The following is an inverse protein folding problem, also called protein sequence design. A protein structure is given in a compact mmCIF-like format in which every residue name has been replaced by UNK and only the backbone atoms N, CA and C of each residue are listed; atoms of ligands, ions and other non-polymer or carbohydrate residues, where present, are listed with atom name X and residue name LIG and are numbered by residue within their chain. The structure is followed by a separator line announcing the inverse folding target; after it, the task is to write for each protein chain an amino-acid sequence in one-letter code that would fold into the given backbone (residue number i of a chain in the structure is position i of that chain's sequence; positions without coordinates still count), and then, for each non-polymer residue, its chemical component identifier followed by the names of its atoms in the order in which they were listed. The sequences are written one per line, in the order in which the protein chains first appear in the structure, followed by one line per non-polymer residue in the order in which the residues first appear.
data_IF_092782531554
#
_entry.id   IF_092782531554
#
_cell.length_a   1.000
_cell.length_b   1.000
_cell.length_c   1.000
_cell.angle_alpha   90.00
_cell.angle_beta   90.00
_cell.angle_gamma   90.00
#
_symmetry.space_group_name_H-M   'P 1'
#
loop_
_entity.id
_entity.type
_entity.pdbx_description
1 polymer ?
#
# COMPACT_ATOMS: atom_id res chain seq x y z
N UNK A 1 30.51 -3.24 30.12
CA UNK A 1 29.07 -3.02 30.47
C UNK A 1 28.53 -2.22 29.14
N UNK A 2 27.96 -2.47 28.78
CA UNK A 2 27.09 -2.37 27.22
C UNK A 2 25.55 -2.28 27.87
N UNK A 3 24.84 -1.25 28.22
CA UNK A 3 23.57 -0.68 28.30
C UNK A 3 22.77 -0.71 27.20
N UNK A 4 21.94 -1.49 26.93
CA UNK A 4 20.91 -2.11 25.76
C UNK A 4 20.08 -0.59 25.97
N UNK A 5 20.51 0.53 24.99
CA UNK A 5 19.68 1.23 24.59
C UNK A 5 19.24 0.27 22.74
N UNK A 6 17.92 -0.27 22.80
CA UNK A 6 17.86 -0.73 20.68
C UNK A 6 16.91 0.53 20.58
N UNK A 7 17.87 0.39 19.35
CA UNK A 7 17.12 0.61 17.85
C UNK A 7 17.32 -0.09 16.81
N UNK A 8 16.35 -1.22 17.09
CA UNK A 8 16.74 -2.41 15.78
C UNK A 8 15.61 -2.14 14.55
N UNK A 9 15.75 -1.60 13.90
CA UNK A 9 14.94 -1.21 12.21
C UNK A 9 15.40 0.09 11.36
N UNK A 10 15.36 0.17 10.05
CA UNK A 10 15.51 1.30 9.38
C UNK A 10 14.80 1.80 9.59
N UNK A 11 14.97 3.70 8.94
CA UNK A 11 14.40 4.80 9.33
C UNK A 11 12.85 5.11 8.73
N UNK A 12 12.13 4.17 8.77
CA UNK A 12 10.68 4.02 8.66
C UNK A 12 10.45 3.12 10.66
N UNK A 13 11.76 2.67 11.57
CA UNK A 13 11.15 2.52 12.37
C UNK A 13 10.67 1.20 13.30
N UNK A 14 10.32 1.15 13.92
CA UNK A 14 9.65 0.68 15.21
C UNK A 14 8.47 1.08 14.75
N UNK A 15 8.12 1.93 14.43
CA UNK A 15 6.73 2.60 14.98
C UNK A 15 5.67 2.81 13.43
N UNK A 16 6.64 3.52 11.88
CA UNK A 16 6.05 3.31 11.00
C UNK A 16 6.25 2.49 10.09
N UNK A 17 5.08 2.14 9.21
CA UNK A 17 5.60 0.61 8.55
C UNK A 17 5.89 1.28 7.13
N UNK A 18 4.90 2.30 6.42
CA UNK A 18 5.08 3.25 5.54
C UNK A 18 4.18 4.40 5.27
N UNK A 19 4.61 5.66 4.47
CA UNK A 19 3.90 6.26 4.47
C UNK A 19 3.85 6.55 2.75
N UNK A 20 3.03 7.93 2.01
CA UNK A 20 2.33 8.19 1.10
C UNK A 20 1.94 9.84 0.95
N UNK A 21 2.72 10.88 0.45
CA UNK A 21 3.65 10.25 -0.64
C UNK A 21 5.04 9.96 0.04
N UNK A 22 6.27 9.68 -0.58
CA UNK A 22 7.44 8.47 -0.25
C UNK A 22 8.18 9.83 0.59
N UNK A 23 8.86 9.37 0.82
CA UNK A 23 10.04 10.69 1.69
C UNK A 23 11.23 11.25 0.49
N UNK A 24 11.18 12.29 0.18
CA UNK A 24 12.07 12.97 -0.85
C UNK A 24 11.17 12.83 -2.02
N UNK A 25 10.45 12.21 -2.22
CA UNK A 25 9.70 12.07 -3.83
C UNK A 25 9.19 13.51 -4.08
N UNK A 26 9.16 13.36 -5.48
CA UNK A 26 8.97 12.64 -6.66
C UNK A 26 10.67 11.91 -6.77
N UNK A 27 10.73 10.71 -7.03
CA UNK A 27 12.48 10.23 -7.40
C UNK A 27 12.71 10.14 -8.56
N UNK A 28 14.04 10.03 -9.08
CA UNK A 28 14.27 9.76 -10.54
C UNK A 28 13.50 9.16 -11.07
N UNK A 29 12.63 9.04 -12.32
CA UNK A 29 12.02 8.03 -13.45
C UNK A 29 10.24 7.92 -12.37
N UNK A 30 10.09 8.33 -11.61
CA UNK A 30 9.08 8.19 -10.67
C UNK A 30 7.67 9.47 -11.22
N UNK A 31 6.55 9.54 -11.25
CA UNK A 31 5.79 10.31 -11.58
C UNK A 31 5.37 11.65 -10.92
N UNK A 32 5.14 12.98 -11.10
CA UNK A 32 4.96 13.77 -10.20
C UNK A 32 4.37 13.40 -9.44
N UNK A 33 4.49 14.26 -8.48
CA UNK A 33 3.03 14.19 -6.90
C UNK A 33 1.96 14.99 -7.29
N UNK A 34 0.74 14.79 -7.74
CA UNK A 34 -0.20 16.07 -8.03
C UNK A 34 -0.50 16.57 -7.04
N UNK A 35 -1.21 17.90 -7.28
CA UNK A 35 -1.38 18.56 -5.79
C UNK A 35 -2.45 18.33 -5.20
N UNK A 36 -3.82 17.84 -6.06
CA UNK A 36 -4.81 17.18 -5.24
C UNK A 36 -4.74 15.61 -4.81
N UNK A 37 -2.93 15.09 -4.17
CA UNK A 37 -3.35 13.96 -3.41
C UNK A 37 -3.21 13.83 -1.80
N UNK A 38 -3.92 12.54 -1.56
CA UNK A 38 -3.69 12.41 -0.24
C UNK A 38 -2.42 11.95 0.34
N UNK A 39 -2.33 12.46 1.75
CA UNK A 39 -1.39 12.02 2.34
C UNK A 39 -1.80 10.92 3.39
N UNK A 40 -0.85 9.79 3.43
CA UNK A 40 -1.05 8.36 4.19
C UNK A 40 -0.17 7.91 4.95
N UNK A 41 -0.19 7.59 5.98
CA UNK A 41 0.79 6.74 7.47
C UNK A 41 0.02 5.72 7.48
N UNK A 42 0.90 4.46 7.68
CA UNK A 42 0.39 3.35 8.20
C UNK A 42 1.54 3.50 9.53
N UNK A 43 0.85 2.75 10.52
CA UNK A 43 1.95 2.38 11.44
C UNK A 43 1.58 1.08 11.60
N UNK A 44 3.15 0.13 12.57
CA UNK A 44 3.24 -1.13 12.75
C UNK A 44 1.92 -1.86 13.27
N UNK A 45 1.44 -0.76 14.29
CA UNK A 45 0.44 -1.03 15.59
C UNK A 45 -0.76 -0.64 15.67
N UNK A 46 -1.99 -0.83 16.12
CA UNK A 46 -2.62 0.17 16.71
C UNK A 46 -2.76 1.85 17.41
N UNK A 47 -2.92 2.88 16.98
CA UNK A 47 -2.83 3.86 17.76
C UNK A 47 -3.54 4.71 18.47
N UNK A 48 -3.75 5.65 19.64
CA UNK A 48 -4.61 6.16 20.09
C UNK A 48 -5.26 7.27 19.20
N UNK A 49 -6.78 7.08 18.78
CA UNK A 49 -7.47 7.86 17.43
C UNK A 49 -7.60 9.51 17.95
N UNK A 50 -7.66 9.60 19.05
CA UNK A 50 -7.78 11.43 19.30
C UNK A 50 -6.34 11.85 19.54
N UNK A 51 -5.36 11.10 19.55
CA UNK A 51 -4.01 11.53 19.56
C UNK A 51 -3.61 12.30 18.16
N UNK A 52 -4.74 11.74 16.78
CA UNK A 52 -4.07 11.74 15.39
C UNK A 52 -5.39 12.63 14.77
N UNK A 53 -6.80 12.31 15.04
CA UNK A 53 -7.80 13.02 14.64
C UNK A 53 -9.01 13.62 15.63
N UNK A 54 -9.40 15.01 15.22
CA UNK A 54 -10.41 15.66 16.34
C UNK A 54 -11.86 14.76 15.55
N UNK A 55 -12.92 14.51 16.92
CA UNK A 55 -13.85 14.06 16.18
C UNK A 55 -14.81 15.60 16.23
N UNK A 56 -14.61 16.29 15.04
CA UNK A 56 -15.64 17.17 14.77
C UNK A 56 -17.37 17.04 14.86
N UNK A 57 -17.53 15.87 14.23
CA UNK A 57 -18.78 15.81 14.33
C UNK A 57 -19.60 14.97 15.90
N UNK A 58 -18.67 14.26 16.89
CA UNK A 58 -19.44 14.14 18.16
C UNK A 58 -19.80 12.62 18.35
N UNK A 59 -19.45 11.98 17.10
CA UNK A 59 -20.08 10.44 17.09
C UNK A 59 -19.15 9.54 17.69
N UNK A 60 -18.27 10.17 18.35
CA UNK A 60 -17.29 9.02 19.07
C UNK A 60 -16.48 8.30 18.14
N UNK A 61 -16.87 8.42 16.43
CA UNK A 61 -15.99 7.53 16.12
C UNK A 61 -15.06 8.05 15.32
N UNK A 62 -13.84 8.09 15.22
CA UNK A 62 -12.63 8.75 14.92
C UNK A 62 -12.35 9.06 13.16
N UNK A 63 -12.34 9.85 12.45
CA UNK A 63 -12.10 9.78 10.88
C UNK A 63 -13.48 9.18 9.94
N UNK A 64 -14.36 9.50 10.70
CA UNK A 64 -15.49 9.06 9.56
C UNK A 64 -16.48 10.27 9.36
N UNK A 65 -17.53 10.37 8.40
CA UNK A 65 -18.43 11.18 8.11
C UNK A 65 -19.68 11.57 8.96
N UNK A 66 -20.75 11.80 9.66
CA UNK A 66 -21.83 11.90 9.98
C UNK A 66 -22.67 13.58 9.62
N UNK A 67 -23.85 13.16 9.03
CA UNK A 67 -24.46 14.64 8.65
C UNK A 67 -23.59 15.22 7.44
N UNK A 68 -22.65 14.48 6.72
CA UNK A 68 -21.87 15.63 5.89
C UNK A 68 -21.04 16.54 6.71
N UNK A 69 -20.63 16.09 7.93
CA UNK A 69 -19.28 16.56 8.76
C UNK A 69 -18.18 16.07 9.03
N UNK A 70 -17.47 16.32 7.54
CA UNK A 70 -15.72 15.04 8.30
C UNK A 70 -15.10 15.37 9.23
N UNK A 71 -14.34 14.50 9.96
CA UNK A 71 -12.96 14.53 11.23
C UNK A 71 -12.48 15.06 10.57
N UNK A 72 -11.64 15.88 11.23
CA UNK A 72 -10.40 16.66 11.11
C UNK A 72 -9.09 16.19 11.54
N UNK A 73 -8.25 16.21 11.14
CA UNK A 73 -6.29 15.72 11.91
C UNK A 73 -6.60 16.63 12.99
N UNK A 74 -6.04 16.09 13.82
CA UNK A 74 -5.62 16.52 15.03
C UNK A 74 -3.99 17.39 14.05
N UNK A 75 -4.37 18.69 14.30
CA UNK A 75 -3.29 19.46 13.76
C UNK A 75 -2.28 20.29 14.81
N UNK A 76 -2.36 19.94 16.04
CA UNK A 76 -1.51 19.70 17.30
C UNK A 76 -0.54 18.97 17.28
N UNK A 77 -0.61 17.32 16.93
CA UNK A 77 0.11 16.50 16.56
C UNK A 77 0.65 15.72 14.93
N UNK A 78 -0.26 16.19 14.35
CA UNK A 78 0.26 16.26 12.80
C UNK A 78 0.00 17.43 12.12
N UNK A 79 0.96 17.51 11.51
CA UNK A 79 1.57 19.05 10.92
C UNK A 79 1.99 18.89 9.21
N UNK A 80 1.28 19.47 8.32
CA UNK A 80 1.54 19.33 7.06
C UNK A 80 1.41 20.95 6.73
N UNK A 81 2.55 21.57 6.06
CA UNK A 81 2.61 22.36 5.79
C UNK A 81 3.89 22.75 4.20
N UNK A 82 3.61 23.76 3.73
CA UNK A 82 4.98 24.04 2.55
C UNK A 82 6.22 24.00 3.15
N UNK A 83 7.11 23.81 2.88
CA UNK A 83 8.51 23.43 3.85
C UNK A 83 9.13 25.48 4.43
N UNK A 84 8.68 25.77 2.89
CA UNK A 84 9.34 27.42 3.09
C UNK A 84 8.62 28.56 3.93
N UNK A 85 7.19 27.78 4.45
CA UNK A 85 6.33 28.66 5.39
C UNK A 85 6.96 28.12 6.91
N UNK A 86 7.06 27.00 6.84
CA UNK A 86 7.13 26.34 8.51
C UNK A 86 6.26 26.20 9.07
N UNK A 87 6.40 25.48 10.35
CA UNK A 87 5.49 24.84 10.97
C UNK A 87 4.51 25.35 11.81
N UNK A 88 4.57 26.55 12.27
CA UNK A 88 3.99 27.41 12.26
C UNK A 88 2.47 28.56 10.82
N UNK A 89 2.41 27.63 9.44
CA UNK A 89 1.80 28.03 8.75
C UNK A 89 1.36 25.96 8.33
N UNK A 90 1.42 25.87 9.52
CA UNK A 90 0.92 24.25 9.04
C UNK A 90 -0.77 24.21 8.88
N UNK A 91 -1.21 23.51 8.34
CA UNK A 91 -2.98 23.29 7.57
C UNK A 91 -3.42 22.51 8.51
N UNK A 92 -4.98 23.25 8.36
CA UNK A 92 -6.10 22.96 9.88
C UNK A 92 -5.58 23.77 10.88
N UNK A 93 -4.50 24.93 11.13
CA UNK A 93 -4.52 25.13 12.36
C UNK A 93 -5.16 26.50 13.04
N UNK A 94 -5.89 26.79 11.57
CA UNK A 94 -6.96 28.41 12.07
C UNK A 94 -8.46 28.07 11.74
N UNK A 95 -9.12 27.66 12.70
CA UNK A 95 -10.19 27.44 12.89
C UNK A 95 -11.40 28.01 13.03
N UNK A 96 -11.06 29.86 11.77
CA UNK A 96 -11.39 30.25 11.38
C UNK A 96 -11.23 30.51 9.78
N UNK A 97 -10.39 29.63 9.41
CA UNK A 97 -10.40 29.19 7.54
C UNK A 97 -10.46 27.85 7.03
N UNK A 98 -12.21 27.62 7.01
CA UNK A 98 -12.38 26.69 6.69
C UNK A 98 -11.83 26.17 4.99
N UNK A 99 -10.86 27.24 4.15
CA UNK A 99 -10.68 26.42 2.80
C UNK A 99 -8.88 26.02 3.54
N UNK A 100 -8.56 25.79 4.70
CA UNK A 100 -7.61 24.86 5.34
C UNK A 100 -7.70 23.97 6.27
N UNK A 101 -9.30 23.56 6.15
CA UNK A 101 -9.21 22.13 6.70
C UNK A 101 -8.71 21.01 6.36
N UNK A 102 -8.01 20.19 7.13
CA UNK A 102 -7.84 18.75 6.30
C UNK A 102 -8.36 17.90 7.34
N UNK A 103 -9.09 17.03 6.15
CA UNK A 103 -9.90 15.81 6.73
C UNK A 103 -9.20 14.22 6.92
N UNK A 104 -9.58 14.18 8.04
CA UNK A 104 -8.95 12.56 7.95
C UNK A 104 -10.03 11.56 7.92
N UNK A 105 -9.40 10.40 7.73
CA UNK A 105 -10.29 8.88 8.52
C UNK A 105 -8.99 7.73 8.33
N UNK A 106 -10.01 6.81 9.70
CA UNK A 106 -9.26 6.04 10.33
C UNK A 106 -9.40 4.27 9.42
N UNK A 107 -8.84 3.44 9.50
CA UNK A 107 -8.97 2.17 9.02
C UNK A 107 -9.38 1.45 10.43
N UNK A 108 -10.38 0.26 10.30
CA UNK A 108 -10.87 0.19 11.58
C UNK A 108 -10.07 -0.73 12.28
N UNK A 109 -8.77 -1.26 12.26
CA UNK A 109 -7.49 -1.38 12.61
C UNK A 109 -6.78 -0.33 13.82
N UNK A 110 -7.25 0.74 13.23
CA UNK A 110 -6.53 1.78 14.10
C UNK A 110 -4.88 1.99 13.26
N UNK A 111 -4.89 1.62 12.30
CA UNK A 111 -3.06 1.50 11.73
C UNK A 111 -2.77 2.60 10.60
N UNK A 112 -4.15 2.37 10.18
CA UNK A 112 -4.02 3.55 8.43
C UNK A 112 -4.36 4.88 8.56
N UNK A 113 -4.21 6.10 8.77
CA UNK A 113 -4.97 7.10 8.72
C UNK A 113 -4.49 7.56 6.80
N UNK A 114 -5.50 8.00 6.32
CA UNK A 114 -5.58 8.91 5.03
C UNK A 114 -5.92 10.33 5.27
N UNK A 115 -5.19 11.58 5.05
CA UNK A 115 -5.06 12.91 5.05
C UNK A 115 -5.94 13.53 4.11
N UNK A 116 -6.83 13.96 4.16
CA UNK A 116 -7.30 14.91 2.27
C UNK A 116 -7.36 16.52 3.06
N UNK A 117 -6.25 17.09 2.59
CA UNK A 117 -6.78 18.30 2.78
C UNK A 117 -7.64 18.73 1.77
N UNK A 118 -8.38 19.70 2.47
CA UNK A 118 -9.79 20.14 1.09
C UNK A 118 -9.20 20.91 0.46
N UNK A 119 -8.40 21.22 0.09
CA UNK A 119 -7.86 22.36 -0.99
C UNK A 119 -7.06 21.68 -1.54
N UNK A 120 -7.00 22.02 -2.97
CA UNK A 120 -5.33 21.68 -3.34
C UNK A 120 -4.25 22.13 -2.83
N UNK A 121 -3.37 20.86 -2.61
CA UNK A 121 -1.62 21.69 -1.65
C UNK A 121 -1.12 22.16 -2.97
N UNK A 122 -0.39 23.18 -2.29
CA UNK A 122 1.05 24.02 -3.54
C UNK A 122 0.25 24.85 -4.53
N UNK A 123 1.24 24.86 -5.57
CA UNK A 123 0.69 26.13 -6.47
C UNK A 123 0.56 25.69 -7.95
N UNK A 124 -0.30 26.40 -8.60
CA UNK A 124 -1.22 25.62 -10.12
C UNK A 124 0.45 25.71 -11.22
N UNK A 125 1.20 26.85 -10.87
CA UNK A 125 2.26 27.35 -11.51
C UNK A 125 3.37 26.90 -11.40
N UNK A 126 4.26 25.74 -10.11
CA UNK A 126 5.22 25.66 -9.89
C UNK A 126 5.15 24.54 -8.41
N UNK A 127 6.04 24.19 -8.64
CA UNK A 127 6.43 23.06 -7.73
C UNK A 127 6.52 23.29 -6.31
N UNK A 128 6.12 22.65 -5.48
CA UNK A 128 5.76 23.14 -3.94
C UNK A 128 6.51 21.95 -2.99
N UNK A 129 7.57 22.31 -2.62
CA UNK A 129 8.09 20.92 -1.31
C UNK A 129 6.74 21.37 0.17
N UNK A 130 6.58 20.11 0.59
CA UNK A 130 6.15 20.30 1.78
C UNK A 130 6.41 19.04 2.68
N UNK A 131 6.36 19.51 3.91
CA UNK A 131 6.77 18.52 5.44
C UNK A 131 5.65 18.37 6.03
N UNK A 132 5.68 16.74 6.35
CA UNK A 132 4.59 16.16 7.26
C UNK A 132 5.40 15.86 8.39
N UNK A 133 4.98 16.26 9.42
CA UNK A 133 5.73 15.94 10.77
C UNK A 133 4.31 15.88 11.75
N UNK A 134 4.85 14.65 12.73
CA UNK A 134 4.23 13.77 13.49
C UNK A 134 4.70 13.92 15.12
N UNK A 135 4.22 14.44 16.02
CA UNK A 135 4.49 14.39 17.66
C UNK A 135 3.54 13.73 18.49
N UNK A 136 3.50 13.70 19.47
CA UNK A 136 2.79 13.42 21.10
C UNK A 136 1.44 12.43 20.57
N UNK A 137 1.65 12.32 19.48
CA UNK A 137 1.10 10.18 18.99
C UNK A 137 1.22 9.66 19.87
N UNK A 138 0.11 8.45 20.46
CA UNK A 138 0.22 7.55 21.20
C UNK A 138 -0.42 6.29 20.92
N UNK A 139 -0.31 4.69 21.13
CA UNK A 139 -0.51 3.68 20.99
C UNK A 139 -1.88 3.51 21.41
N UNK A 140 -2.35 2.47 20.85
CA UNK A 140 -3.56 2.29 21.78
C UNK A 140 -3.58 1.95 23.27
N UNK A 141 -2.54 1.62 23.61
CA UNK A 141 -2.41 1.50 25.44
C UNK A 141 -2.22 2.41 25.85
N UNK A 142 -2.03 3.85 25.46
CA UNK A 142 -1.35 5.01 25.95
C UNK A 142 -0.16 5.56 25.56
N UNK A 143 0.90 4.81 25.43
CA UNK A 143 2.14 5.04 25.28
C UNK A 143 2.54 6.12 24.46
N UNK A 144 3.83 6.62 24.50
CA UNK A 144 3.75 7.44 23.52
C UNK A 144 5.15 6.78 22.19
N UNK A 145 4.41 7.01 21.14
CA UNK A 145 5.12 6.63 20.05
C UNK A 145 6.73 6.67 19.83
N UNK A 146 6.86 7.97 19.63
CA UNK A 146 8.05 8.29 19.55
C UNK A 146 8.84 8.32 20.51
N UNK A 147 9.81 7.38 20.86
CA UNK A 147 10.73 7.36 22.60
C UNK A 147 11.95 7.05 21.92
N UNK A 148 13.04 8.36 22.04
CA UNK A 148 14.05 8.34 21.99
C UNK A 148 14.44 10.33 22.03
N UNK A 149 15.87 10.17 21.40
CA UNK A 149 16.42 11.43 21.20
C UNK A 149 15.50 12.68 20.17
N UNK A 150 14.86 11.83 19.84
CA UNK A 150 13.99 12.29 18.81
C UNK A 150 12.38 12.18 19.53
N UNK A 151 11.36 12.69 19.47
CA UNK A 151 10.11 12.73 20.01
C UNK A 151 9.16 13.21 18.85
N UNK A 152 9.67 13.29 17.29
CA UNK A 152 8.81 13.18 16.85
C UNK A 152 9.28 12.55 15.37
N UNK A 153 8.55 12.58 14.01
CA UNK A 153 9.10 11.74 12.95
C UNK A 153 8.88 12.64 11.58
N UNK A 154 9.55 13.06 10.86
CA UNK A 154 8.80 14.64 10.17
C UNK A 154 9.75 13.35 8.73
N UNK A 155 8.97 14.00 7.56
CA UNK A 155 10.19 13.63 6.17
C UNK A 155 9.11 15.03 5.20
N UNK A 156 9.62 15.16 4.17
CA UNK A 156 9.38 16.11 3.03
C UNK A 156 8.94 15.06 1.95
N UNK A 157 8.23 15.88 0.79
CA UNK A 157 7.97 15.84 -0.72
C UNK A 157 7.80 16.83 -1.49
N UNK A 158 8.03 16.77 -2.69
CA UNK A 158 7.58 17.92 -3.55
C UNK A 158 6.01 17.30 -4.15
N UNK A 159 5.00 18.39 -4.24
CA UNK A 159 4.22 18.20 -5.17
C UNK A 159 4.41 19.09 -6.63
N UNK A 160 3.81 19.29 -7.82
CA UNK A 160 4.00 19.42 -9.00
C UNK A 160 2.19 20.30 -9.01
N UNK A 161 2.76 21.35 -10.39
CA UNK A 161 1.63 22.25 -10.45
C UNK A 161 0.45 21.46 -11.23
N UNK A 162 0.45 20.56 -11.37
CA UNK A 162 -0.66 19.58 -12.07
C UNK A 162 -1.40 18.61 -10.76
N UNK A 163 -2.48 18.51 -11.23
CA UNK A 163 -3.61 17.92 -10.70
C UNK A 163 -3.63 16.32 -11.22
N UNK A 164 -4.25 15.60 -10.84
CA UNK A 164 -4.46 14.22 -11.36
C UNK A 164 -5.58 13.70 -11.47
N UNK A 165 -6.42 13.80 -12.35
CA UNK A 165 -7.70 13.10 -13.08
C UNK A 165 -7.36 11.74 -13.75
N UNK A 166 -6.28 10.67 -13.53
CA UNK A 166 -5.93 9.62 -14.55
C UNK A 166 -6.39 8.40 -13.04
N UNK A 167 -7.79 7.62 -13.85
CA UNK A 167 -8.53 6.93 -12.70
C UNK A 167 -7.34 5.48 -13.31
N UNK A 168 -7.29 5.03 -11.71
CA UNK A 168 -6.49 3.49 -11.30
C UNK A 168 -6.98 2.44 -11.94
N UNK A 169 -6.05 1.36 -12.26
CA UNK A 169 -6.31 0.70 -13.23
C UNK A 169 -5.89 -0.60 -12.62
N UNK A 170 -6.43 -2.33 -13.32
CA UNK A 170 -5.89 -2.93 -12.17
C UNK A 170 -4.70 -3.85 -13.13
N UNK A 171 -3.45 -3.42 -12.99
CA UNK A 171 -2.56 -4.18 -13.51
C UNK A 171 -1.99 -5.57 -13.25
N UNK A 172 -2.68 -6.47 -12.66
CA UNK A 172 -3.00 -7.85 -12.31
C UNK A 172 -3.42 -8.31 -11.26
N UNK A 173 -3.84 -9.43 -11.34
CA UNK A 173 -4.46 -10.53 -10.41
C UNK A 173 -3.85 -11.63 -10.07
N UNK A 174 -3.72 -12.14 -8.67
CA UNK A 174 -3.03 -13.40 -8.24
C UNK A 174 -4.47 -14.01 -8.06
N UNK A 175 -4.89 -15.68 -7.53
CA UNK A 175 -5.08 -16.52 -9.26
C UNK A 175 -5.76 -15.55 -10.66
N UNK A 176 -4.76 -15.78 -11.77
CA UNK A 176 -5.12 -15.52 -12.78
C UNK A 176 -6.71 -16.36 -13.22
N UNK A 177 -7.88 -16.40 -13.82
CA UNK A 177 -8.30 -17.17 -14.83
C UNK A 177 -7.92 -18.14 -15.32
N UNK A 178 -8.21 -19.97 -14.71
CA UNK A 178 -7.27 -20.81 -16.05
C UNK A 178 -8.81 -21.69 -16.17
N UNK A 179 -8.27 -22.63 -16.48
CA UNK A 179 -9.06 -24.11 -16.29
C UNK A 179 -8.78 -25.03 -15.49
N UNK A 180 -7.44 -25.24 -15.02
CA UNK A 180 -6.80 -25.54 -13.58
C UNK A 180 -7.46 -25.07 -12.61
N UNK A 181 -7.72 -25.64 -11.62
CA UNK A 181 -7.43 -25.39 -9.98
C UNK A 181 -6.53 -24.88 -9.30
N UNK A 182 -6.60 -23.97 -8.47
CA UNK A 182 -5.38 -23.61 -7.66
C UNK A 182 -5.73 -24.51 -6.38
N UNK A 183 -4.39 -24.78 -5.59
CA UNK A 183 -4.62 -24.90 -3.58
C UNK A 183 -5.31 -24.04 -3.55
N UNK A 184 -6.25 -24.40 -2.49
CA UNK A 184 -7.07 -23.63 -1.92
C UNK A 184 -6.17 -22.58 -0.65
N UNK A 185 -5.28 -22.62 -0.29
CA UNK A 185 -4.66 -21.72 0.16
C UNK A 185 -3.79 -20.69 -0.35
N UNK A 186 -3.87 -20.22 -1.90
CA UNK A 186 -3.22 -19.82 -2.67
C UNK A 186 -3.48 -18.50 -2.14
N UNK A 187 -2.63 -16.98 -2.45
CA UNK A 187 -3.32 -15.98 -2.37
C UNK A 187 -4.03 -15.28 -3.24
N UNK A 188 -4.99 -14.01 -2.79
CA UNK A 188 -5.92 -13.37 -3.43
C UNK A 188 -4.88 -12.10 -3.66
N UNK A 189 -4.73 -11.69 -4.34
CA UNK A 189 -3.90 -10.42 -4.70
C UNK A 189 -4.61 -9.53 -6.10
N UNK A 190 -4.47 -8.09 -5.67
CA UNK A 190 -5.12 -7.18 -7.36
C UNK A 190 -4.00 -6.16 -6.42
N UNK A 191 -3.27 -6.18 -8.02
CA UNK A 191 -2.16 -4.98 -8.28
C UNK A 191 -2.66 -4.29 -9.41
N UNK A 192 -2.42 -2.75 -8.87
CA UNK A 192 -3.10 -1.29 -9.60
C UNK A 192 -1.50 -0.62 -9.93
N UNK A 193 -2.11 -0.31 -11.27
CA UNK A 193 -0.46 1.00 -12.05
C UNK A 193 -0.37 1.92 -10.68
N UNK A 194 -1.24 2.14 -9.95
CA UNK A 194 -0.72 3.42 -9.14
C UNK A 194 -1.38 3.16 -7.50
N UNK A 195 -1.16 4.07 -6.61
CA UNK A 195 -1.54 3.85 -5.55
C UNK A 195 -3.05 3.97 -5.13
N UNK A 196 -3.16 3.44 -4.31
CA UNK A 196 -4.55 3.24 -4.07
C UNK A 196 -4.97 3.48 -2.64
N UNK A 197 -6.48 4.77 -2.38
CA UNK A 197 -6.62 4.57 -0.84
C UNK A 197 -7.11 3.47 -0.15
N UNK A 198 -6.37 3.44 1.08
CA UNK A 198 -6.16 1.89 1.92
C UNK A 198 -7.96 1.54 3.01
N UNK A 199 -8.69 3.04 2.82
CA UNK A 199 -10.05 2.91 3.20
C UNK A 199 -10.79 2.57 2.27
N UNK A 200 -10.72 3.29 0.96
CA UNK A 200 -11.51 2.42 0.09
C UNK A 200 -11.09 1.14 -0.32
N UNK A 201 -9.73 0.41 -0.03
CA UNK A 201 -9.51 -0.96 -0.64
C UNK A 201 -9.00 -2.16 0.33
N UNK A 202 -9.12 -1.73 1.82
CA UNK A 202 -8.87 -2.63 2.53
C UNK A 202 -9.59 -2.57 4.16
N UNK A 203 -10.03 -3.57 4.45
CA UNK A 203 -11.03 -3.78 5.73
C UNK A 203 -11.07 -5.07 6.37
N UNK A 204 -11.92 -5.91 7.27
CA UNK A 204 -11.83 -6.55 7.28
C UNK A 204 -13.65 -6.23 6.34
N UNK A 205 -13.67 -7.66 6.07
CA UNK A 205 -14.90 -8.18 5.07
C UNK A 205 -15.46 -9.47 5.43
N UNK A 206 -16.94 -9.16 6.11
CA UNK A 206 -17.95 -10.20 6.84
C UNK A 206 -19.37 -9.92 6.24
N UNK A 207 -19.69 -10.99 6.44
CA UNK A 207 -21.57 -11.21 5.76
C UNK A 207 -22.03 -10.27 6.35
N UNK A 208 -22.20 -9.95 7.85
CA UNK A 208 -23.04 -9.08 8.74
C UNK A 208 -22.06 -7.79 9.17
N UNK A 209 -21.47 -7.26 8.08
CA UNK A 209 -20.78 -5.50 7.99
C UNK A 209 -19.65 -5.44 7.99
N UNK A 210 -19.13 -4.21 7.75
CA UNK A 210 -17.80 -3.63 7.60
C UNK A 210 -17.69 -3.53 6.61
N UNK A 211 -16.26 -3.44 5.60
CA UNK A 211 -15.83 -3.60 4.32
C UNK A 211 -16.64 -4.10 3.09
N UNK A 212 -16.65 -3.13 2.11
CA UNK A 212 -17.58 -3.91 1.02
C UNK A 212 -17.11 -3.72 -0.24
N UNK A 213 -16.45 -2.87 -0.62
CA UNK A 213 -15.71 -2.34 -1.79
C UNK A 213 -14.53 -3.56 -2.70
N UNK A 214 -14.29 -4.43 -2.01
CA UNK A 214 -13.91 -5.42 -2.83
C UNK A 214 -14.03 -6.75 -1.81
N UNK A 215 -14.98 -7.85 -2.81
CA UNK A 215 -15.15 -9.03 -2.21
C UNK A 215 -14.76 -10.52 -2.59
N UNK A 216 -14.79 -11.26 -2.04
CA UNK A 216 -14.60 -12.42 -2.51
C UNK A 216 -15.84 -13.66 -2.20
N UNK A 217 -16.24 -14.76 -3.25
CA UNK A 217 -17.45 -15.45 -3.15
C UNK A 217 -17.58 -16.75 -3.48
N UNK A 218 -17.45 -17.77 -2.56
CA UNK A 218 -18.38 -18.36 -3.84
C UNK A 218 -19.85 -18.85 -4.20
N UNK A 219 -20.05 -18.52 -5.12
CA UNK A 219 -21.82 -18.91 -5.48
C UNK A 219 -22.68 -17.63 -4.73
N UNK A 220 -22.10 -16.84 -4.58
CA UNK A 220 -23.03 -15.52 -3.66
C UNK A 220 -22.67 -15.16 -3.05
N UNK A 221 -22.45 -16.49 -1.77
CA UNK A 221 -21.68 -16.42 -0.38
C UNK A 221 -20.68 -15.78 0.27
N UNK A 222 -20.36 -14.71 0.92
CA UNK A 222 -19.20 -14.01 0.45
C UNK A 222 -18.00 -14.94 2.04
N UNK A 223 -17.01 -15.01 1.72
CA UNK A 223 -16.29 -15.27 2.39
C UNK A 223 -15.30 -14.18 3.14
N UNK A 224 -15.81 -14.88 4.60
CA UNK A 224 -15.22 -13.68 6.24
C UNK A 224 -13.53 -13.80 5.53
N UNK A 225 -12.95 -12.55 6.15
CA UNK A 225 -11.52 -12.15 6.25
C UNK A 225 -11.20 -10.87 5.96
N UNK A 226 -10.11 -10.81 5.64
CA UNK A 226 -9.17 -8.99 5.78
C UNK A 226 -8.54 -9.08 4.32
N UNK A 227 -9.15 -7.72 3.87
CA UNK A 227 -8.27 -7.35 2.72
C UNK A 227 -6.80 -6.30 3.23
N UNK A 228 -6.17 -6.58 3.05
CA UNK A 228 -4.69 -6.03 3.53
C UNK A 228 -3.95 -4.92 1.97
N UNK A 229 -3.96 -3.70 2.54
CA UNK A 229 -3.33 -3.17 1.38
C UNK A 229 -1.70 -2.99 1.45
N UNK A 230 -0.93 -3.23 0.45
CA UNK A 230 0.73 -3.26 1.11
C UNK A 230 1.11 -2.94 -0.42
N UNK A 231 2.77 -2.88 -0.48
CA UNK A 231 3.36 -2.64 -1.59
C UNK A 231 3.75 -1.60 -2.07
N UNK A 232 3.51 -0.33 -1.19
CA UNK A 232 3.59 1.23 -1.44
C UNK A 232 1.99 1.60 -2.16
N UNK A 233 1.30 0.86 -1.29
CA UNK A 233 -0.96 1.08 -1.59
C UNK A 233 -0.60 0.54 -2.87
N UNK A 234 -0.03 -0.08 -3.92
CA UNK A 234 -0.33 -0.83 -5.17
C UNK A 234 -1.25 -1.93 -5.00
N UNK A 235 -1.14 -2.47 -3.81
CA UNK A 235 -1.40 -4.20 -3.69
C UNK A 235 -2.29 -4.08 -3.01
N UNK A 236 -3.47 -4.96 -3.09
CA UNK A 236 -4.67 -5.56 -1.71
C UNK A 236 -4.17 -6.97 -2.15
N UNK A 237 -4.50 -7.70 -0.81
CA UNK A 237 -4.00 -9.40 -0.83
C UNK A 237 -5.23 -9.47 0.09
N UNK A 238 -6.57 -10.33 0.15
CA UNK A 238 -6.78 -11.22 0.60
C UNK A 238 -6.31 -12.53 1.93
N UNK A 239 -7.02 -12.13 3.15
CA UNK A 239 -6.61 -13.25 3.61
C UNK A 239 -7.51 -13.89 4.37
N UNK A 240 -8.54 -15.25 4.46
CA UNK A 240 -9.10 -15.88 4.65
C UNK A 240 -8.52 -16.10 6.54
N UNK A 241 -9.61 -15.80 6.99
CA UNK A 241 -9.57 -16.44 8.92
C UNK A 241 -10.01 -17.74 8.76
N UNK A 242 -10.48 -18.78 7.69
CA UNK A 242 -10.90 -19.81 7.92
C UNK A 242 -9.34 -21.19 7.85
N UNK A 243 -9.01 -21.29 9.11
CA UNK A 243 -7.83 -22.39 9.46
C UNK A 243 -8.43 -23.89 8.69
N UNK A 244 -7.68 -24.45 7.78
CA UNK A 244 -7.37 -25.48 6.93
C UNK A 244 -6.16 -26.51 7.59
N UNK A 245 -5.49 -26.04 8.29
CA UNK A 245 -4.28 -27.19 8.56
C UNK A 245 -3.26 -26.22 9.17
N UNK A 246 -2.08 -26.71 9.45
CA UNK A 246 -0.61 -26.30 10.00
C UNK A 246 0.50 -26.68 8.97
N UNK A 247 1.55 -26.05 8.66
CA UNK A 247 2.90 -25.44 8.09
C UNK A 247 3.48 -26.95 8.74
N UNK A 248 4.81 -27.01 8.59
CA UNK A 248 5.50 -28.22 9.03
C UNK A 248 6.35 -27.56 10.67
N UNK A 249 6.52 -26.30 10.32
CA UNK A 249 6.41 -25.35 12.06
C UNK A 249 5.17 -25.38 12.86
N UNK A 250 4.15 -25.86 12.60
CA UNK A 250 2.89 -25.96 13.47
C UNK A 250 2.31 -24.80 13.59
N UNK A 251 2.53 -23.93 12.88
CA UNK A 251 1.79 -22.65 12.43
C UNK A 251 0.09 -22.92 11.51
N UNK A 252 -0.45 -21.92 11.83
CA UNK A 252 -2.04 -22.38 11.19
C UNK A 252 -1.90 -22.14 9.71
N UNK A 253 -2.31 -22.83 9.40
CA UNK A 253 -2.88 -22.46 7.23
C UNK A 253 -4.45 -21.45 7.33
N UNK A 254 -4.39 -21.01 6.72
CA UNK A 254 -5.75 -20.41 6.28
C UNK A 254 -6.39 -20.60 4.91
N UNK A 255 -7.29 -21.00 4.49
CA UNK A 255 -7.65 -21.32 3.24
C UNK A 255 -8.98 -20.59 2.81
N UNK A 256 -9.02 -20.60 1.60
CA UNK A 256 -10.46 -20.42 0.59
C UNK A 256 -11.34 -21.90 0.89
N UNK A 257 -12.25 -21.88 0.44
CA UNK A 257 -13.65 -22.36 0.00
C UNK A 257 -12.67 -23.56 -0.63
N UNK A 258 -12.70 -24.92 0.27
CA UNK A 258 -12.33 -26.40 -0.84
C UNK A 258 -13.29 -26.62 -2.07
N UNK A 259 -12.52 -26.86 -3.11
CA UNK A 259 -13.21 -27.50 -4.73
C UNK A 259 -14.39 -26.46 -5.51
N UNK A 260 -14.08 -24.68 -5.21
CA UNK A 260 -15.38 -23.89 -4.99
C UNK A 260 -14.66 -23.04 -6.57
N UNK A 261 -15.69 -22.65 -6.54
CA UNK A 261 -15.60 -21.39 -8.06
C UNK A 261 -16.04 -19.79 -7.26
N UNK A 262 -14.56 -19.51 -7.46
CA UNK A 262 -14.57 -18.18 -6.57
C UNK A 262 -14.84 -16.94 -7.39
N UNK A 263 -15.97 -16.08 -7.31
CA UNK A 263 -15.66 -14.80 -7.67
C UNK A 263 -15.13 -13.50 -6.96
N UNK A 264 -13.93 -12.43 -7.52
CA UNK A 264 -13.80 -11.36 -7.17
C UNK A 264 -14.36 -10.17 -7.53
N UNK A 265 -14.59 -9.28 -6.84
CA UNK A 265 -14.91 -7.99 -7.43
C UNK A 265 -14.37 -7.08 -6.42
N UNK A 266 -13.96 -6.12 -7.46
CA UNK A 266 -13.43 -5.06 -6.65
C UNK A 266 -14.40 -3.51 -7.53
N UNK A 267 -14.75 -2.68 -6.93
CA UNK A 267 -16.18 -1.82 -7.00
C UNK A 267 -14.94 -0.68 -7.14
N UNK A 268 -16.01 -0.03 -8.46
CA UNK A 268 -15.10 1.45 -8.73
C UNK A 268 -16.40 1.89 -7.90
N UNK A 269 -15.99 3.66 -7.49
CA UNK A 269 -16.72 4.71 -6.34
C UNK A 269 -17.95 5.22 -7.37
N UNK A 270 -18.74 5.68 -6.77
CA UNK A 270 -19.78 6.67 -7.77
C UNK A 270 -19.09 7.82 -7.56
N UNK A 271 -19.12 8.55 -9.01
CA UNK A 271 -18.69 9.88 -9.71
C UNK A 271 -19.34 10.53 -9.43
N UNK A 272 -18.73 11.79 -8.81
CA UNK A 272 -18.87 12.97 -8.77
C UNK A 272 -20.08 13.40 -9.37
N UNK A 273 -21.09 13.92 -9.26
CA UNK A 273 -22.23 14.72 -10.39
C UNK A 273 -21.86 16.40 -10.12
N UNK A 274 -20.68 16.74 -10.52
CA UNK A 274 -20.05 17.91 -10.78
C UNK A 274 -20.65 18.87 -12.49
N UNK A 275 -22.05 19.59 -12.39
CA UNK A 275 -22.02 20.40 -13.15
C UNK A 275 -20.89 21.55 -14.18
N UNK A 276 -20.05 20.57 -14.54
CA UNK A 276 -19.37 21.28 -15.68
C UNK A 276 -18.12 20.39 -16.64
N UNK A 277 -17.78 19.32 -15.51
CA UNK A 277 -16.58 18.64 -16.23
C UNK A 277 -17.27 17.10 -16.64
N UNK A 278 -17.28 16.77 -18.60
CA UNK A 278 -17.56 15.97 -19.10
C UNK A 278 -16.91 15.08 -18.38
N UNK A 279 -16.55 13.46 -18.05
CA UNK A 279 -15.69 12.80 -17.76
C UNK A 279 -14.70 12.96 -16.51
N UNK A 280 -15.81 13.52 -15.38
CA UNK A 280 -15.10 13.44 -14.20
C UNK A 280 -14.72 12.48 -13.63
N UNK A 281 -13.37 11.87 -13.50
CA UNK A 281 -12.90 10.75 -12.80
C UNK A 281 -13.35 10.88 -11.13
N UNK A 282 -13.43 11.82 -10.05
CA UNK A 282 -13.38 12.11 -8.82
C UNK A 282 -14.69 11.32 -8.43
N UNK A 283 -14.48 10.67 -7.32
CA UNK A 283 -15.27 9.90 -6.72
C UNK A 283 -16.26 11.02 -6.06
N UNK A 284 -17.56 10.99 -5.47
CA UNK A 284 -19.15 11.52 -5.51
C UNK A 284 -18.56 11.63 -3.38
N UNK A 285 -17.64 11.19 -3.44
CA UNK A 285 -17.85 11.32 -1.61
C UNK A 285 -16.19 11.06 -1.10
N UNK A 286 -15.60 11.93 -0.35
CA UNK A 286 -14.10 11.87 0.40
C UNK A 286 -14.33 10.56 0.86
N UNK A 287 -15.22 9.59 1.64
CA UNK A 287 -15.36 8.63 1.64
C UNK A 287 -15.99 7.82 0.56
N UNK A 288 -14.93 7.32 -0.04
CA UNK A 288 -15.63 6.80 -1.21
C UNK A 288 -16.47 5.39 -0.81
N UNK A 289 -17.57 5.01 -1.63
CA UNK A 289 -18.14 3.67 -1.60
C UNK A 289 -17.70 2.45 -2.58
N UNK A 290 -16.69 2.86 -3.39
CA UNK A 290 -15.71 1.50 -4.34
C UNK A 290 -14.07 2.33 -4.32
N UNK A 291 -13.18 1.64 -4.83
CA UNK A 291 -11.99 1.61 -5.13
C UNK A 291 -11.12 3.21 -5.35
N UNK A 292 -10.41 3.98 -4.82
CA UNK A 292 -10.50 5.09 -5.47
C UNK A 292 -8.63 5.01 -5.35
N UNK A 293 -7.76 6.27 -6.31
CA UNK A 293 -6.51 6.42 -5.87
C UNK A 293 -6.58 7.72 -5.16
N UNK A 294 -5.22 8.05 -4.75
CA UNK A 294 -4.55 9.33 -3.78
C UNK A 294 -4.97 10.44 -4.46
N UNK A 295 -5.78 10.65 -5.44
CA UNK A 295 -6.42 11.64 -5.78
C UNK A 295 -7.48 11.87 -5.58
N UNK A 296 -8.39 10.75 -5.34
CA UNK A 296 -9.89 10.55 -5.36
C UNK A 296 -10.19 10.19 -6.67
N UNK A 297 -9.69 9.63 -7.68
CA UNK A 297 -10.58 9.47 -8.94
C UNK A 297 -10.91 7.86 -8.83
N UNK A 298 -12.00 7.40 -9.31
CA UNK A 298 -12.61 6.00 -9.16
C UNK A 298 -11.94 4.68 -10.20
N UNK A 299 -11.85 3.97 -9.66
CA UNK A 299 -11.39 3.07 -10.48
C UNK A 299 -11.50 2.48 -11.90
N UNK A 300 -11.14 3.02 -13.10
CA UNK A 300 -11.41 2.01 -14.55
C UNK A 300 -10.88 0.32 -14.31
N UNK A 301 -12.37 -0.26 -14.18
CA UNK A 301 -11.32 -1.55 -13.76
C UNK A 301 -11.37 -2.57 -14.88
N UNK A 302 -12.25 -2.06 -16.01
CA UNK A 302 -12.57 -2.34 -17.08
C UNK A 302 -13.52 -4.32 -16.85
N UNK A 303 -13.79 -4.00 -16.44
CA UNK A 303 -15.19 -5.41 -16.70
C UNK A 303 -14.75 -6.53 -15.67
N UNK A 304 -14.78 -7.73 -16.79
CA UNK A 304 -14.71 -9.03 -16.51
C UNK A 304 -12.98 -9.63 -17.29
N UNK A 305 -12.92 -9.84 -15.77
CA UNK A 305 -11.80 -10.87 -16.91
C UNK A 305 -11.89 -12.39 -16.47
N UNK A 306 -11.49 -12.71 -18.13
CA UNK A 306 -11.87 -14.18 -18.32
C UNK A 306 -11.09 -15.04 -18.88
N UNK A 307 -11.13 -16.35 -19.38
CA UNK A 307 -10.35 -16.96 -20.26
C UNK A 307 -11.02 -16.62 -21.77
N UNK A 308 -9.97 -17.25 -23.00
CA UNK A 308 -10.53 -17.40 -24.20
C UNK A 308 -11.18 -19.03 -24.19
N UNK A 309 -12.27 -18.50 -25.19
CA UNK A 309 -13.10 -20.38 -25.06
C UNK A 309 -12.00 -21.09 -25.58
N UNK A 310 -10.50 -21.04 -26.29
CA UNK A 310 -9.39 -21.98 -26.61
C UNK A 310 -8.96 -22.12 -24.89
N UNK A 311 -9.32 -21.17 -24.05
CA UNK A 311 -8.26 -21.05 -23.10
C UNK A 311 -6.55 -20.66 -23.06
N UNK A 312 -6.07 -19.84 -24.39
CA UNK A 312 -5.13 -19.38 -23.98
C UNK A 312 -4.65 -18.51 -24.05
N UNK A 313 -5.83 -17.51 -23.71
CA UNK A 313 -5.80 -15.64 -23.91
C UNK A 313 -6.74 -15.34 -22.63
N UNK A 314 -6.41 -14.14 -22.14
CA UNK A 314 -6.77 -13.37 -20.98
C UNK A 314 -7.76 -12.51 -22.02
N UNK A 315 -9.19 -12.19 -21.64
CA UNK A 315 -9.92 -11.44 -22.09
C UNK A 315 -10.79 -10.60 -21.00
N UNK A 316 -10.45 -9.12 -21.05
CA UNK A 316 -11.07 -8.47 -19.57
C UNK A 316 -12.16 -7.49 -21.22
N UNK A 317 -13.10 -7.55 -20.06
CA UNK A 317 -14.30 -6.97 -21.13
C UNK A 317 -15.16 -5.99 -20.37
N UNK A 318 -15.93 -5.08 -20.31
CA UNK A 318 -15.48 -3.73 -21.50
C UNK A 318 -13.84 -3.63 -20.87
N UNK A 319 -13.06 -3.38 -22.22
CA UNK A 319 -11.31 -2.95 -22.00
C UNK A 319 -11.27 -1.95 -21.56
N UNK A 320 -10.49 -1.76 -19.98
CA UNK A 320 -10.27 -0.38 -19.42
C UNK A 320 -9.67 0.80 -20.42
N UNK A 321 -10.40 1.69 -20.51
CA UNK A 321 -10.36 2.91 -21.90
C UNK A 321 -9.81 3.92 -21.30
N UNK A 322 -9.37 4.12 -20.04
CA UNK A 322 -8.49 5.10 -19.28
C UNK A 322 -9.37 6.54 -18.83
N UNK A 323 -10.74 5.80 -18.76
CA UNK A 323 -11.64 6.75 -17.93
C UNK A 323 -12.53 6.22 -17.34
N UNK A 324 -12.74 6.95 -16.04
CA UNK A 324 -13.77 6.28 -15.09
C UNK A 324 -15.11 6.55 -15.92
N UNK A 325 -16.06 5.60 -16.19
CA UNK A 325 -17.82 5.64 -16.19
C UNK A 325 -18.28 5.25 -14.66
N UNK A 326 -17.64 4.76 -13.70
CA UNK A 326 -17.96 4.89 -12.47
C UNK A 326 -18.75 3.42 -12.44
N UNK A 327 -19.63 2.98 -11.10
CA UNK A 327 -20.23 1.67 -11.25
C UNK A 327 -21.45 1.64 -11.86
N UNK A 328 -21.84 -0.01 -12.59
CA UNK A 328 -20.97 -1.21 -12.48
C UNK A 328 -20.54 -0.88 -13.98
N UNK A 329 -20.08 -0.24 -14.74
CA UNK A 329 -18.92 0.03 -15.76
C UNK A 329 -17.40 -0.59 -15.64
N UNK A 330 -17.00 0.07 -14.23
CA UNK A 330 -15.71 0.01 -14.05
C UNK A 330 -15.61 -0.69 -13.03
N UNK A 331 -16.48 -1.76 -12.66
CA UNK A 331 -16.33 -2.68 -11.71
C UNK A 331 -15.32 -3.90 -12.20
N UNK A 332 -14.22 -4.12 -11.57
CA UNK A 332 -13.35 -5.30 -12.11
C UNK A 332 -13.91 -6.60 -11.09
N UNK A 333 -14.28 -7.83 -12.00
CA UNK A 333 -14.71 -8.87 -11.75
C UNK A 333 -13.33 -9.91 -12.71
N UNK A 334 -13.13 -10.92 -11.30
CA UNK A 334 -12.70 -12.22 -12.33
C UNK A 334 -13.06 -13.86 -11.28
N UNK A 335 -13.06 -14.75 -12.05
CA UNK A 335 -13.51 -15.79 -11.35
C UNK A 335 -12.02 -17.26 -11.38
N UNK A 336 -11.95 -17.56 -10.46
CA UNK A 336 -11.05 -18.53 -10.23
C UNK A 336 -11.50 -19.94 -9.65
N UNK A 337 -10.93 -21.28 -9.81
CA UNK A 337 -11.22 -22.27 -9.02
C UNK A 337 -10.40 -22.79 -8.01
N UNK A 338 -10.82 -23.18 -7.01
CA UNK A 338 -9.45 -24.09 -6.05
C UNK A 338 -9.55 -25.37 -6.05
N UNK A 339 -8.99 -26.65 -5.25
CA UNK A 339 -9.09 -28.01 -5.10
C UNK A 339 -8.91 -27.98 -3.68
N UNK A 340 -9.08 -28.84 -3.29
CA UNK A 340 -9.01 -29.47 -1.79
C UNK A 340 -7.58 -29.60 -1.62
N UNK A 341 -6.84 -29.21 -2.38
CA UNK A 341 -5.63 -29.37 -1.79
C UNK A 341 -4.74 -28.29 -1.37
N UNK A 342 -3.76 -28.87 0.00
CA UNK A 342 -3.15 -27.38 0.50
C UNK A 342 -1.73 -27.38 0.25
N UNK A 343 -1.05 -26.66 0.09
CA UNK A 343 0.06 -26.40 -0.32
C UNK A 343 1.12 -25.49 0.85
N UNK A 344 1.56 -26.92 1.20
CA UNK A 344 2.60 -26.67 2.72
C UNK A 344 4.02 -26.57 2.32
N UNK A 345 4.48 -26.34 1.52
CA UNK A 345 6.13 -25.90 0.72
C UNK A 345 6.14 -24.78 1.14
N UNK A 346 6.87 -24.11 1.59
CA UNK A 346 7.51 -22.85 1.74
C UNK A 346 8.10 -22.82 0.45
N UNK A 347 8.47 -21.09 -0.07
CA UNK A 347 9.47 -20.73 -0.98
C UNK A 347 10.19 -20.59 -0.72
N UNK A 348 11.55 -21.06 -1.50
CA UNK A 348 13.35 -20.84 -0.90
C UNK A 348 13.84 -19.00 -1.74
N UNK A 349 14.64 -18.85 -1.67
CA UNK A 349 15.54 -17.44 -2.36
C UNK A 349 15.80 -18.27 -3.41
N UNK A 350 15.69 -18.10 -4.09
CA UNK A 350 16.90 -18.04 -5.50
C UNK A 350 17.99 -17.10 -6.00
N UNK A 351 17.76 -16.12 -5.68
CA UNK A 351 19.08 -15.30 -6.50
C UNK A 351 18.54 -14.09 -4.99
N UNK A 352 19.85 -13.46 -5.00
CA UNK A 352 20.05 -12.25 -4.26
C UNK A 352 21.02 -11.19 -5.02
N UNK A 353 20.66 -10.09 -5.45
CA UNK A 353 21.62 -9.30 -6.33
C UNK A 353 21.15 -7.64 -5.04
N UNK A 354 22.61 -7.06 -5.32
CA UNK A 354 24.13 -7.65 -5.33
C UNK A 354 24.26 -8.70 -4.75
N UNK A 355 24.74 -9.50 -5.21
CA UNK A 355 25.19 -11.13 -4.54
C UNK A 355 25.86 -11.05 -3.27
N UNK A 356 26.92 -11.52 -2.35
CA UNK A 356 26.93 -11.42 -0.85
C UNK A 356 28.62 -11.14 -1.60
N UNK A 357 29.20 -10.04 -0.94
CA UNK A 357 30.56 -9.90 -1.28
C UNK A 357 30.84 -9.45 -2.47
N UNK A 358 29.63 -9.10 -3.39
CA UNK A 358 29.66 -8.70 -4.87
C UNK A 358 30.98 -6.94 -4.81
N UNK A 359 31.81 -6.82 -5.54
CA UNK A 359 32.74 -5.78 -5.59
C UNK A 359 31.94 -4.75 -6.96
N UNK A 360 32.54 -3.72 -6.64
CA UNK A 360 31.97 -2.62 -7.39
C UNK A 360 30.38 -2.64 -7.61
N UNK A 361 29.89 -2.33 -6.17
CA UNK A 361 28.46 -2.02 -6.47
C UNK A 361 28.25 -0.82 -5.98
N UNK A 362 27.09 -0.21 -6.88
CA UNK A 362 26.85 1.16 -6.55
C UNK A 362 26.34 1.58 -5.45
N UNK A 363 26.43 2.88 -4.89
CA UNK A 363 26.00 3.08 -3.49
C UNK A 363 24.76 3.17 -2.83
N UNK A 364 23.65 2.80 -4.11
CA UNK A 364 22.44 3.29 -4.63
C UNK A 364 21.97 1.68 -4.94
N UNK A 365 22.98 0.76 -5.25
CA UNK A 365 22.21 -0.36 -6.16
C UNK A 365 20.69 -0.47 -5.26
N UNK A 366 19.97 -1.29 -6.46
CA UNK A 366 18.35 -2.16 -6.04
C UNK A 366 18.69 -3.11 -5.14
N UNK A 367 18.52 -3.48 -3.83
CA UNK A 367 18.98 -4.74 -3.66
C UNK A 367 17.79 -6.00 -4.01
N UNK A 368 17.70 -6.69 -4.84
CA UNK A 368 16.33 -7.53 -5.42
C UNK A 368 17.09 -8.82 -4.62
N UNK A 369 15.72 -10.14 -3.98
CA UNK A 369 15.66 -11.01 -3.67
C UNK A 369 14.56 -11.63 -4.37
N UNK A 370 14.55 -12.66 -5.32
CA UNK A 370 13.84 -13.43 -6.31
C UNK A 370 13.56 -15.00 -4.85
N UNK A 371 12.41 -15.11 -4.86
CA UNK A 371 11.81 -16.26 -4.25
C UNK A 371 11.55 -17.38 -5.83
N UNK A 372 11.46 -19.00 -5.55
CA UNK A 372 11.08 -19.67 -6.31
C UNK A 372 9.42 -19.54 -6.09
N UNK A 373 8.51 -19.21 -5.39
CA UNK A 373 7.46 -19.26 -5.71
C UNK A 373 6.67 -17.74 -5.18
N UNK A 374 5.93 -18.08 -5.27
CA UNK A 374 4.54 -17.11 -4.57
C UNK A 374 5.17 -16.53 -2.81
N UNK A 375 4.95 -15.00 -3.06
CA UNK A 375 5.40 -14.98 -1.87
C UNK A 375 3.76 -13.44 -2.05
N UNK A 376 3.57 -13.68 -0.31
CA UNK A 376 2.29 -12.47 0.29
C UNK A 376 3.42 -10.93 -0.09
N UNK A 377 2.59 -9.95 -0.84
CA UNK A 377 3.51 -8.76 -0.80
C UNK A 377 3.56 -8.12 0.58
N UNK A 378 2.22 -8.37 0.96
CA UNK A 378 1.95 -7.68 2.67
C UNK A 378 3.66 -8.06 3.43
N UNK A 379 4.22 -9.07 3.35
CA UNK A 379 4.72 -9.94 3.87
C UNK A 379 6.37 -9.20 3.82
N UNK A 380 6.14 -8.41 3.07
CA UNK A 380 7.77 -7.67 2.65
C UNK A 380 7.75 -6.59 3.49
N UNK A 381 7.21 -6.17 3.87
CA UNK A 381 6.92 -4.89 5.43
C UNK A 381 7.93 -5.26 6.82
N UNK A 382 8.13 -6.50 6.45
CA UNK A 382 9.05 -7.50 7.75
C UNK A 382 10.70 -7.49 6.87
N UNK A 383 10.83 -7.26 5.81
CA UNK A 383 12.28 -7.37 5.43
C UNK A 383 13.37 -6.02 6.13
N UNK A 384 14.34 -6.63 6.18
CA UNK A 384 15.12 -5.27 7.45
C UNK A 384 16.51 -5.36 6.69
N UNK A 385 16.99 -4.35 6.12
CA UNK A 385 17.85 -3.88 5.78
C UNK A 385 19.00 -3.27 6.87
N UNK A 386 19.94 -4.07 7.13
CA UNK A 386 20.92 -3.52 8.16
C UNK A 386 22.17 -3.37 7.50
N UNK A 387 23.25 -2.19 8.06
CA UNK A 387 24.60 -1.60 7.93
C UNK A 387 25.32 -2.18 9.12
N UNK A 388 26.48 -2.20 9.03
CA UNK A 388 27.25 -2.89 9.82
C UNK A 388 28.00 -1.74 11.23
N UNK A 389 27.47 -0.52 10.52
CA UNK A 389 27.45 0.62 11.64
C UNK A 389 26.13 0.95 12.22
N UNK A 390 26.42 1.68 13.18
CA UNK A 390 25.10 2.65 13.47
C UNK A 390 25.02 3.44 12.55
N UNK A 391 24.81 3.59 11.35
CA UNK A 391 24.26 4.75 10.41
C UNK A 391 22.86 4.10 9.83
N UNK A 392 21.54 5.15 10.05
CA UNK A 392 20.16 4.75 9.76
C UNK A 392 20.38 5.31 8.03
N UNK A 393 19.84 4.24 7.67
CA UNK A 393 19.72 4.09 6.01
C UNK A 393 18.37 4.29 5.67
N UNK A 394 17.60 4.82 5.18
CA UNK A 394 16.35 4.98 4.79
C UNK A 394 15.91 3.77 3.43
N UNK A 395 15.01 3.13 3.91
CA UNK A 395 14.85 1.77 2.76
C UNK A 395 13.76 1.68 2.48
N UNK A 396 13.04 1.36 1.29
CA UNK A 396 11.77 0.74 1.24
C UNK A 396 11.68 -0.57 0.50
N UNK A 397 10.61 -1.25 0.98
CA UNK A 397 10.90 -2.59 0.21
C UNK A 397 9.51 -2.84 -0.85
N UNK A 398 9.64 -2.83 -1.78
CA UNK A 398 8.71 -3.38 -2.75
C UNK A 398 8.57 -5.05 -3.29
N UNK A 399 7.31 -5.59 -3.59
CA UNK A 399 7.55 -6.77 -4.48
C UNK A 399 6.80 -6.65 -6.01
N UNK A 400 7.17 -7.69 -7.00
CA UNK A 400 6.96 -7.86 -8.09
C UNK A 400 6.78 -9.30 -8.14
N UNK A 401 5.20 -9.28 -9.12
CA UNK A 401 5.25 -10.62 -9.34
C UNK A 401 5.67 -11.32 -10.88
N UNK A 402 6.58 -12.33 -10.83
CA UNK A 402 6.72 -12.68 -11.99
C UNK A 402 6.49 -14.17 -12.46
N UNK A 403 6.27 -13.95 -14.11
CA UNK A 403 5.78 -15.18 -14.96
C UNK A 403 6.98 -16.21 -15.15
N UNK A 404 6.99 -17.12 -15.56
CA UNK A 404 7.95 -18.19 -16.10
C UNK A 404 9.44 -17.78 -17.05
N UNK A 405 9.25 -16.63 -17.50
CA UNK A 405 10.12 -15.76 -18.32
C UNK A 405 10.97 -14.65 -17.74
N UNK A 406 10.68 -14.53 -16.42
CA UNK A 406 11.12 -13.54 -15.55
C UNK A 406 10.61 -12.12 -15.74
N UNK A 407 9.44 -11.88 -16.71
CA UNK A 407 8.82 -11.03 -16.54
C UNK A 407 7.70 -10.04 -15.58
N UNK A 408 7.72 -8.80 -15.29
CA UNK A 408 6.12 -8.62 -14.62
C UNK A 408 5.12 -9.01 -15.47
N UNK A 409 3.81 -9.33 -14.65
CA UNK A 409 2.86 -9.88 -14.79
C UNK A 409 2.15 -8.85 -15.27
N UNK A 410 1.56 -8.26 -15.92
CA UNK A 410 0.37 -7.14 -16.70
C UNK A 410 -0.82 -7.67 -17.50
N UNK A 411 -1.72 -7.18 -16.93
CA UNK A 411 -2.85 -7.59 -18.00
C UNK A 411 -2.54 -6.94 -19.30
N UNK A 412 -2.78 -7.50 -20.57
CA UNK A 412 -3.21 -6.69 -21.64
C UNK A 412 -1.79 -7.13 -22.42
N UNK A 413 -0.64 -7.26 -21.57
CA UNK A 413 0.54 -8.02 -22.58
C UNK A 413 0.01 -9.50 -23.55
N UNK A 414 0.57 -9.77 -24.33
CA UNK A 414 0.47 -11.02 -25.05
C UNK A 414 1.38 -11.74 -24.30
N UNK A 415 1.10 -13.27 -25.04
CA UNK A 415 1.81 -14.33 -24.28
C UNK A 415 2.42 -14.07 -22.87
N UNK A 416 1.55 -13.13 -21.56
CA UNK A 416 2.49 -12.95 -20.29
C UNK A 416 1.65 -14.95 -19.78
N UNK A 417 2.52 -15.42 -19.06
CA UNK A 417 1.47 -16.51 -18.25
C UNK A 417 1.43 -16.16 -16.53
N UNK A 418 0.88 -16.92 -15.69
CA UNK A 418 0.52 -16.75 -14.39
C UNK A 418 1.86 -16.35 -13.60
N UNK A 419 1.21 -15.32 -12.78
CA UNK A 419 2.71 -15.54 -11.96
C UNK A 419 3.07 -16.22 -11.27
N UNK A 420 4.35 -16.83 -10.89
CA UNK A 420 4.49 -18.28 -10.47
C UNK A 420 5.81 -17.77 -9.37
N UNK A 421 6.51 -16.45 -9.03
CA UNK A 421 7.73 -16.46 -8.43
C UNK A 421 7.60 -14.99 -8.24
N UNK A 422 8.24 -14.52 -7.12
CA UNK A 422 8.11 -12.89 -6.61
C UNK A 422 9.29 -12.16 -6.33
N UNK A 423 9.73 -11.29 -6.79
CA UNK A 423 10.91 -10.43 -6.94
C UNK A 423 10.73 -9.52 -5.34
N UNK A 424 11.31 -9.23 -4.45
CA UNK A 424 11.26 -8.34 -3.40
C UNK A 424 12.24 -7.01 -3.78
N UNK A 425 11.76 -6.33 -3.87
CA UNK A 425 13.22 -5.04 -4.48
C UNK A 425 12.77 -3.69 -3.39
N UNK A 426 14.17 -3.89 -3.02
CA UNK A 426 14.60 -2.93 -1.77
C UNK A 426 15.81 -1.98 -2.32
N UNK A 427 14.83 -0.98 -2.14
CA UNK A 427 15.15 0.44 -2.60
C UNK A 427 15.92 1.30 -1.61
N UNK A 428 17.18 1.89 -1.30
CA UNK A 428 17.77 2.80 -0.01
C UNK A 428 18.47 3.74 -0.29
N UNK A 429 18.38 4.44 0.41
CA UNK A 429 19.54 6.04 0.02
C UNK A 429 20.73 5.48 -0.07
N UNK A 430 21.78 6.09 -0.71
CA UNK A 430 23.12 5.34 -0.81
C UNK A 430 23.79 5.67 0.54
N UNK A 431 24.43 4.16 0.02
CA UNK A 431 25.65 3.96 1.19
C UNK A 431 26.30 5.35 1.32
N UNK A 432 27.11 5.79 2.13
CA UNK A 432 28.20 6.67 2.25
C UNK A 432 27.53 8.41 1.59
N UNK A 433 27.65 8.87 2.45
CA UNK A 433 27.19 10.54 2.50
C UNK A 433 28.31 11.25 2.51
N UNK A 434 29.60 10.91 2.60
CA UNK A 434 30.27 10.87 1.66
C UNK A 434 31.61 10.23 1.49
N UNK A 435 32.32 9.91 0.30
CA UNK A 435 33.40 9.47 -0.40
C UNK A 435 34.22 9.21 1.10
N UNK A 436 35.34 8.23 1.10
CA UNK A 436 36.22 8.16 2.23
C UNK A 436 37.49 9.16 1.46
N UNK A 437 37.93 10.10 1.99
CA UNK A 437 38.99 10.37 1.86
C UNK A 437 39.93 9.39 1.29
N UNK A 438 40.96 9.07 0.45
CA UNK A 438 41.44 8.19 0.08
C UNK A 438 42.03 7.38 1.02
N UNK A 439 41.64 5.92 1.48
CA UNK A 439 42.68 5.39 2.18
C UNK A 439 41.43 4.45 3.09
N UNK A 440 40.30 4.40 2.64
CA UNK A 440 39.49 2.95 3.04
C UNK A 440 39.32 1.81 2.22
N UNK A 441 40.51 1.16 2.41
CA UNK A 441 41.02 -0.30 1.26
C UNK A 441 39.26 -1.11 2.34
N UNK A 442 38.41 -1.69 1.79
CA UNK A 442 37.50 -2.60 1.95
C UNK A 442 36.19 -2.39 2.63
N UNK A 443 35.41 -1.64 1.89
CA UNK A 443 33.92 -1.98 2.42
C UNK A 443 32.86 -3.44 2.11
N UNK A 444 33.02 -4.20 3.15
CA UNK A 444 32.07 -5.49 2.98
C UNK A 444 30.33 -4.99 2.79
N UNK A 445 29.91 -5.78 1.59
CA UNK A 445 28.48 -5.59 1.50
C UNK A 445 27.97 -6.57 1.61
N UNK A 446 27.18 -7.35 3.06
CA UNK A 446 26.25 -8.64 3.42
C UNK A 446 24.95 -8.57 3.24
N UNK A 447 24.47 -9.17 2.19
CA UNK A 447 23.11 -8.79 2.19
C UNK A 447 22.87 -10.15 2.36
N UNK A 448 22.58 -10.37 3.72
CA UNK A 448 21.86 -11.75 4.58
C UNK A 448 20.48 -11.50 4.59
N UNK A 449 19.62 -12.24 4.36
CA UNK A 449 18.60 -12.90 4.93
C UNK A 449 18.36 -14.05 5.73
N UNK A 450 17.80 -13.55 6.91
CA UNK A 450 17.80 -14.97 7.99
C UNK A 450 16.37 -15.55 7.34
N UNK A 451 16.63 -16.44 6.99
CA UNK A 451 15.81 -17.98 6.88
C UNK A 451 15.62 -18.51 8.23
N UNK A 452 15.31 -17.79 9.03
CA UNK A 452 14.74 -18.46 10.20
C UNK A 452 13.73 -18.43 10.01
N UNK A 453 13.53 -19.97 9.56
CA UNK A 453 12.54 -20.96 9.92
C UNK A 453 12.70 -21.60 11.08
N UNK A 454 12.68 -20.99 12.20
CA UNK A 454 12.48 -21.34 13.55
C UNK A 454 11.13 -21.79 13.83
N UNK A 455 11.24 -23.12 13.43
CA UNK A 455 10.20 -23.81 13.73
C UNK A 455 10.14 -24.25 15.72
#
# INVERSE_FOLDING_TARGET
GYTQDFIIGGFLGPVIESHYPKRNAPWEGEPPIPRNTKIIITFREAIKPLTIIDDINGSGIYGDLIAGVPDQINSENVKIYATSDGETKALGMDPNNAEDDVYASLSGDKKIIVIKPKNYIGSPVQDTSYTVKLSGIQWANGDQIFTGAYNYYDWQFTVSSEVDLTPPQVESVIPLPSGSAYPRNIIVQINFNEAIDPISASGIFNKDGGFTHISISPDQNAITGEFRIANQYKTVEFFSDSQCGKNPCGAPIFCLPASATLQVLAKAATLAELNAVPNNPQAASIFPDGVVDMANNSLDGGGELTTSPSGQSLILSPKKDGKAEGPPVDNFYWSFKTTDEVKDTAPKISTITPSAKEQNVLQDALVTITFDGLMSLSSFSNLVLKTNKQYNVWYTAAGVNLNSKDKPVVLGEYGIGAAIKTRAEILHGAFWQKPPELNATDAFYYPFVSSKVIC
#
